data_IF_786179243836
#
_entry.id   IF_786179243836
#
_cell.length_a   1.000
_cell.length_b   1.000
_cell.length_c   1.000
_cell.angle_alpha   90.00
_cell.angle_beta   90.00
_cell.angle_gamma   90.00
#
_symmetry.space_group_name_H-M   'P 1'
#
loop_
_entity.id
_entity.type
_entity.pdbx_description
1 polymer ?
#
# COMPACT_ATOMS: atom_id res chain seq x y z
N UNK A 1 13.48 -21.35 8.42
CA UNK A 1 12.44 -20.97 8.77
C UNK A 1 11.64 -19.50 8.86
N UNK A 2 11.25 -18.74 7.64
CA UNK A 2 11.13 -17.07 7.97
C UNK A 2 10.18 -16.73 9.16
N UNK A 3 10.68 -15.78 9.95
CA UNK A 3 9.93 -15.30 11.11
C UNK A 3 8.16 -15.13 11.00
N UNK A 4 7.74 -15.73 9.73
CA UNK A 4 6.47 -14.78 9.77
C UNK A 4 5.70 -16.57 9.31
N UNK A 5 5.95 -17.25 8.95
CA UNK A 5 5.54 -18.98 8.67
C UNK A 5 4.74 -19.20 10.03
N UNK A 6 5.35 -19.43 11.18
CA UNK A 6 4.80 -19.62 12.33
C UNK A 6 3.23 -18.40 12.80
N UNK A 7 3.77 -17.11 12.92
CA UNK A 7 2.31 -16.29 13.16
C UNK A 7 1.07 -16.54 11.79
N UNK A 8 1.83 -16.39 11.11
CA UNK A 8 0.87 -16.70 9.58
C UNK A 8 -0.42 -17.51 10.05
N UNK A 9 0.59 -19.22 10.28
CA UNK A 9 -0.26 -20.37 10.27
C UNK A 9 -1.25 -20.32 11.46
N UNK A 10 -0.83 -19.62 13.03
CA UNK A 10 -1.31 -19.20 14.00
C UNK A 10 -2.38 -18.40 14.16
N UNK A 11 -2.83 -17.67 13.32
CA UNK A 11 -3.58 -16.72 13.00
C UNK A 11 -4.52 -17.13 12.22
N UNK A 12 -4.56 -18.26 11.00
CA UNK A 12 -5.22 -18.27 10.32
C UNK A 12 -4.99 -17.36 8.56
N UNK A 13 -3.64 -16.38 8.71
CA UNK A 13 -3.83 -15.72 7.58
C UNK A 13 -3.93 -16.07 6.29
N UNK A 14 -4.79 -15.74 5.91
CA UNK A 14 -4.82 -15.81 3.95
C UNK A 14 -3.26 -15.90 3.55
N UNK A 15 -2.56 -14.39 3.83
CA UNK A 15 -1.62 -14.31 3.08
C UNK A 15 -0.35 -13.30 4.16
N UNK A 16 0.90 -13.19 3.45
CA UNK A 16 1.37 -12.28 4.46
C UNK A 16 2.36 -11.10 3.64
N UNK A 17 2.06 -10.23 4.07
CA UNK A 17 2.89 -9.12 3.34
C UNK A 17 4.24 -7.90 3.48
N UNK A 18 5.01 -7.45 2.66
CA UNK A 18 6.39 -6.99 2.69
C UNK A 18 6.38 -5.65 1.80
N UNK A 19 6.68 -4.75 2.05
CA UNK A 19 7.20 -3.21 1.62
C UNK A 19 7.97 -3.81 0.20
N UNK A 20 8.21 -2.85 -0.98
CA UNK A 20 8.67 -2.90 -1.81
C UNK A 20 9.80 -1.46 -1.47
N UNK A 21 10.81 -1.78 -0.62
CA UNK A 21 11.65 -0.61 0.21
C UNK A 21 12.76 -1.65 0.76
N UNK A 22 13.88 -0.97 1.04
CA UNK A 22 14.97 -1.17 1.74
C UNK A 22 15.16 -0.23 2.61
N UNK A 23 15.97 -0.95 4.03
CA UNK A 23 16.03 0.17 5.25
C UNK A 23 17.74 0.22 5.32
N UNK A 24 18.15 -0.45 4.49
CA UNK A 24 20.12 -0.86 5.14
C UNK A 24 20.97 -0.80 3.57
N UNK A 25 21.93 0.26 3.60
CA UNK A 25 22.96 -0.10 2.86
C UNK A 25 24.19 0.83 3.08
N UNK A 26 25.30 0.19 2.47
CA UNK A 26 26.32 0.76 2.81
C UNK A 26 27.52 0.46 4.64
N UNK A 27 26.39 -0.18 5.00
CA UNK A 27 26.24 -0.36 6.61
C UNK A 27 25.35 0.28 7.32
N UNK A 28 24.84 1.25 6.38
CA UNK A 28 24.02 2.37 7.33
C UNK A 28 22.58 1.96 7.30
N UNK A 29 21.77 2.42 8.33
CA UNK A 29 20.62 1.97 9.03
C UNK A 29 19.84 3.58 8.41
N UNK A 30 18.73 3.76 7.41
CA UNK A 30 17.92 4.39 7.49
C UNK A 30 17.13 4.67 9.00
N UNK A 31 16.40 3.78 9.25
CA UNK A 31 15.26 4.18 10.85
C UNK A 31 13.92 4.29 9.79
N UNK A 32 13.88 4.35 8.39
CA UNK A 32 12.57 3.91 7.91
C UNK A 32 12.94 3.18 6.45
N UNK A 33 11.69 3.35 5.66
CA UNK A 33 11.34 2.40 4.31
C UNK A 33 12.25 3.32 3.52
N UNK A 34 12.73 3.36 2.66
CA UNK A 34 13.36 4.05 1.45
C UNK A 34 13.35 3.05 -0.04
N UNK A 35 12.47 4.34 -1.08
CA UNK A 35 12.14 3.54 -2.11
C UNK A 35 13.18 2.53 -2.58
N UNK A 36 13.29 1.58 -3.79
CA UNK A 36 13.76 0.60 -4.43
C UNK A 36 13.76 1.67 -5.63
N UNK A 37 15.19 2.00 -6.26
CA UNK A 37 15.66 2.72 -7.71
C UNK A 37 14.68 1.81 -8.61
N UNK A 38 14.01 2.64 -9.24
CA UNK A 38 12.78 1.64 -9.99
C UNK A 38 13.97 1.04 -11.83
N UNK A 39 15.08 0.53 -11.57
CA UNK A 39 15.96 -0.04 -12.37
C UNK A 39 15.29 -1.65 -12.88
N UNK A 40 15.87 -2.05 -13.95
CA UNK A 40 16.20 -3.44 -14.10
C UNK A 40 16.91 -4.36 -13.36
N UNK A 41 18.19 -3.88 -13.18
CA UNK A 41 18.66 -4.59 -11.75
C UNK A 41 17.91 -4.66 -10.47
N UNK A 42 17.37 -3.55 -10.33
CA UNK A 42 16.69 -3.71 -8.44
C UNK A 42 15.47 -4.53 -8.98
N UNK A 43 14.88 -4.66 -9.76
CA UNK A 43 13.84 -5.49 -10.38
C UNK A 43 14.39 -6.99 -9.77
N UNK A 44 15.40 -7.31 -10.65
CA UNK A 44 15.90 -8.81 -10.38
C UNK A 44 15.96 -8.94 -9.03
N UNK A 45 16.66 -8.02 -8.14
CA UNK A 45 16.88 -8.62 -6.91
C UNK A 45 15.91 -8.47 -6.05
N UNK A 46 14.64 -7.71 -6.61
CA UNK A 46 13.60 -8.15 -5.55
C UNK A 46 12.88 -9.11 -5.88
N UNK A 47 12.70 -9.40 -7.45
CA UNK A 47 11.98 -11.07 -7.66
C UNK A 47 12.76 -12.20 -7.08
N UNK A 48 14.53 -12.47 -7.14
CA UNK A 48 15.06 -13.25 -6.56
C UNK A 48 14.54 -13.38 -4.85
N UNK A 49 14.34 -12.06 -4.48
CA UNK A 49 14.43 -11.75 -2.68
C UNK A 49 12.98 -12.78 -2.52
N UNK A 50 11.35 -12.05 -3.57
CA UNK A 50 10.49 -12.06 -3.53
C UNK A 50 10.10 -13.92 -3.37
N UNK A 51 10.94 -14.39 -4.53
CA UNK A 51 10.91 -15.88 -4.84
C UNK A 51 11.25 -16.78 -4.05
N UNK A 52 12.19 -16.21 -2.76
CA UNK A 52 13.20 -16.71 -2.13
C UNK A 52 11.59 -16.68 -0.48
N UNK A 53 11.41 -15.81 -0.43
CA UNK A 53 10.64 -15.86 0.81
C UNK A 53 9.24 -16.59 0.58
N UNK A 54 8.34 -16.42 -0.47
CA UNK A 54 7.50 -17.04 -1.19
C UNK A 54 7.68 -18.73 -1.03
N UNK A 55 8.81 -18.94 -1.53
CA UNK A 55 9.03 -20.33 -1.27
C UNK A 55 9.01 -20.81 0.36
N UNK A 56 8.91 -20.14 1.09
CA UNK A 56 9.61 -20.50 2.77
C UNK A 56 7.79 -20.15 3.42
N UNK A 57 7.17 -19.28 2.76
CA UNK A 57 5.97 -18.89 3.69
C UNK A 57 4.90 -20.12 3.09
N UNK A 58 4.04 -20.44 4.19
CA UNK A 58 2.86 -21.62 3.90
C UNK A 58 1.61 -21.30 3.25
N UNK A 59 1.74 -19.31 2.69
CA UNK A 59 0.46 -18.73 2.51
C UNK A 59 0.90 -17.98 1.55
N UNK A 60 0.09 -17.36 0.49
CA UNK A 60 0.90 -16.25 -0.42
C UNK A 60 1.51 -14.86 -0.07
N UNK A 61 2.45 -14.52 -0.91
CA UNK A 61 3.32 -13.33 -0.33
C UNK A 61 2.12 -12.03 -1.11
N UNK A 62 2.04 -11.22 -0.83
CA UNK A 62 1.71 -10.21 -1.40
C UNK A 62 2.61 -8.45 -0.78
N UNK A 63 2.89 -7.84 -1.65
CA UNK A 63 4.00 -6.73 -2.00
C UNK A 63 3.39 -5.20 -1.83
N UNK A 64 3.43 -4.50 -1.00
CA UNK A 64 3.50 -2.92 -1.09
C UNK A 64 4.43 -1.87 -1.45
N UNK A 65 3.37 -1.21 -2.48
CA UNK A 65 3.97 -0.09 -2.78
C UNK A 65 4.19 1.23 -1.88
N UNK A 66 4.93 2.00 -1.55
CA UNK A 66 5.40 3.28 -0.69
C UNK A 66 5.66 4.14 -1.06
N UNK A 67 4.91 5.16 -0.19
CA UNK A 67 5.00 6.72 -0.18
C UNK A 67 6.66 7.00 -0.16
N UNK A 68 6.81 8.17 -1.50
CA UNK A 68 8.54 8.52 -1.75
C UNK A 68 8.39 10.07 -1.45
N UNK A 69 9.47 10.36 -1.19
CA UNK A 69 9.66 11.97 -1.91
C UNK A 69 11.31 11.98 -2.24
N UNK A 70 11.41 11.00 -3.18
CA UNK A 70 12.86 10.82 -3.60
C UNK A 70 12.11 10.17 -4.92
N UNK A 71 13.09 10.24 -5.85
CA UNK A 71 13.41 9.83 -7.28
C UNK A 71 14.67 9.65 -7.49
N UNK A 72 15.06 8.16 -7.67
CA UNK A 72 16.49 7.79 -8.39
C UNK A 72 16.54 8.26 -9.60
N UNK A 73 17.44 9.06 -10.04
CA UNK A 73 17.68 9.78 -11.71
C UNK A 73 18.23 8.42 -12.33
N UNK A 74 18.31 7.33 -11.57
CA UNK A 74 18.62 5.93 -12.44
C UNK A 74 17.66 4.99 -12.66
N UNK A 75 16.03 5.61 -12.40
CA UNK A 75 14.89 5.01 -12.66
C UNK A 75 14.64 4.99 -13.91
N UNK A 76 14.41 3.67 -14.70
CA UNK A 76 14.11 3.57 -16.37
C UNK A 76 12.43 3.44 -16.53
N UNK A 77 12.00 2.76 -14.97
CA UNK A 77 10.72 2.29 -15.26
C UNK A 77 9.34 3.18 -14.45
N UNK A 78 8.56 3.90 -14.61
CA UNK A 78 7.76 4.31 -14.36
C UNK A 78 7.14 3.24 -13.13
N UNK A 79 6.23 3.57 -11.86
CA UNK A 79 5.79 2.82 -10.67
C UNK A 79 5.22 1.76 -11.60
N UNK A 80 4.19 1.65 -12.29
CA UNK A 80 3.07 1.03 -13.07
C UNK A 80 4.15 -0.02 -13.91
N UNK A 81 5.22 0.42 -14.45
CA UNK A 81 5.68 -0.71 -15.17
C UNK A 81 6.57 -1.53 -14.30
N UNK A 82 7.45 -0.64 -13.27
CA UNK A 82 8.04 -1.74 -12.30
C UNK A 82 7.11 -2.64 -11.47
N UNK A 83 6.11 -2.42 -11.18
CA UNK A 83 4.82 -3.09 -10.13
C UNK A 83 4.79 -4.05 -11.27
N UNK A 84 3.98 -3.98 -12.78
CA UNK A 84 3.61 -5.08 -13.46
C UNK A 84 5.05 -5.47 -13.96
N UNK A 85 6.26 -5.55 -14.10
CA UNK A 85 6.85 -6.10 -14.78
C UNK A 85 7.52 -7.21 -13.08
N UNK A 86 7.34 -7.00 -12.52
CA UNK A 86 7.18 -7.76 -10.89
C UNK A 86 6.13 -8.60 -10.58
N UNK A 87 5.59 -7.81 -10.81
CA UNK A 87 4.37 -9.47 -10.30
C UNK A 87 4.31 -10.27 -11.59
N UNK A 88 4.69 -9.84 -12.74
CA UNK A 88 4.76 -10.92 -13.99
C UNK A 88 5.94 -12.04 -13.87
N UNK A 89 6.62 -11.17 -13.06
CA UNK A 89 8.40 -12.15 -12.98
C UNK A 89 8.12 -13.34 -11.82
N UNK A 90 7.48 -12.58 -10.74
CA UNK A 90 7.27 -13.73 -9.29
C UNK A 90 5.85 -14.23 -9.15
N UNK A 91 4.92 -13.72 -9.58
CA UNK A 91 3.72 -14.23 -9.42
C UNK A 91 3.02 -13.69 -8.23
N UNK A 92 3.80 -12.89 -7.76
CA UNK A 92 3.66 -12.51 -6.10
C UNK A 92 2.17 -11.50 -6.59
N UNK A 93 1.25 -11.42 -5.08
CA UNK A 93 0.40 -10.59 -5.24
C UNK A 93 0.95 -8.86 -4.39
N UNK A 94 -0.22 -8.05 -4.93
CA UNK A 94 0.12 -6.78 -4.31
C UNK A 94 -1.08 -6.12 -3.20
N UNK A 95 0.34 -5.51 -2.12
CA UNK A 95 -0.92 -4.70 -1.29
C UNK A 95 -0.76 -3.43 -2.16
N UNK A 96 -2.08 -2.87 -2.57
CA UNK A 96 -2.10 -0.90 -2.96
C UNK A 96 -2.60 -0.28 -1.96
N UNK A 97 -1.52 0.23 -1.92
CA UNK A 97 -2.05 1.44 -0.32
C UNK A 97 -2.30 2.76 -2.01
N UNK A 98 -3.70 3.22 -1.40
CA UNK A 98 -3.85 3.85 -2.48
C UNK A 98 -3.78 5.74 -1.96
N UNK A 99 -3.25 5.62 -0.45
CA UNK A 99 -2.60 7.07 -0.13
C UNK A 99 -1.45 7.18 -0.84
N UNK A 100 -0.72 5.89 -0.79
CA UNK A 100 0.85 6.33 -0.94
C UNK A 100 0.71 6.44 -2.69
N UNK A 101 -0.05 5.76 -3.37
CA UNK A 101 -0.43 6.58 -5.06
C UNK A 101 -0.80 7.99 -5.28
N UNK A 102 -1.55 8.61 -4.55
CA UNK A 102 -1.93 9.88 -3.84
C UNK A 102 -0.88 10.59 -3.83
N UNK A 103 -0.09 10.40 -2.81
CA UNK A 103 1.08 11.03 -2.28
C UNK A 103 2.19 11.67 -3.19
N UNK A 104 1.84 9.94 -4.06
CA UNK A 104 3.19 10.04 -5.02
C UNK A 104 3.16 10.68 -6.13
N UNK A 105 1.86 10.61 -6.79
CA UNK A 105 1.23 11.49 -7.87
C UNK A 105 1.58 12.42 -7.71
N UNK A 106 0.80 13.25 -6.70
CA UNK A 106 0.80 14.56 -6.07
C UNK A 106 1.95 15.33 -5.67
N UNK A 107 3.53 14.54 -5.45
CA UNK A 107 4.31 15.19 -5.09
C UNK A 107 5.09 15.32 -6.03
N UNK A 108 5.06 14.23 -7.77
CA UNK A 108 5.14 14.66 -8.99
C UNK A 108 4.75 15.39 -9.79
N UNK A 109 3.27 16.16 -9.68
CA UNK A 109 2.88 17.18 -10.26
C UNK A 109 1.97 16.11 -11.14
N UNK A 110 2.19 15.08 -11.04
CA UNK A 110 1.10 14.00 -12.09
C UNK A 110 -0.41 13.86 -11.28
N UNK A 111 -0.97 13.09 -12.30
CA UNK A 111 -2.52 12.46 -11.90
C UNK A 111 -2.82 11.63 -10.86
N UNK A 112 -2.93 11.45 -9.59
CA UNK A 112 -3.39 9.99 -9.16
C UNK A 112 -4.56 9.26 -10.14
N UNK A 113 -5.18 9.63 -10.23
CA UNK A 113 -5.85 8.85 -11.41
C UNK A 113 -5.65 8.32 -12.61
N UNK A 114 -4.78 9.15 -13.04
CA UNK A 114 -4.40 8.34 -14.28
C UNK A 114 -2.96 7.78 -13.89
N UNK A 115 -2.09 7.64 -12.90
CA UNK A 115 -1.13 6.77 -12.45
C UNK A 115 -2.20 5.58 -11.91
N UNK A 116 -3.06 5.39 -11.16
CA UNK A 116 -3.64 4.44 -11.06
C UNK A 116 -4.53 3.53 -11.33
N UNK A 117 -4.58 4.47 -12.70
CA UNK A 117 -5.19 3.37 -13.89
C UNK A 117 -3.94 2.68 -14.58
N UNK A 118 -2.65 3.16 -14.47
CA UNK A 118 -2.13 1.86 -15.17
C UNK A 118 -1.16 0.81 -14.44
N UNK A 119 -2.27 0.68 -12.64
CA UNK A 119 -1.41 -0.20 -12.52
C UNK A 119 -2.29 -1.48 -12.51
N UNK A 120 -1.34 -2.70 -12.47
CA UNK A 120 -1.82 -4.29 -12.66
C UNK A 120 -3.33 -4.14 -11.09
N UNK A 121 -3.66 -3.70 -11.58
CA UNK A 121 -5.09 -3.97 -10.30
C UNK A 121 -5.99 -5.62 -10.42
N UNK A 122 -5.66 -5.99 -11.37
CA UNK A 122 -5.89 -7.81 -11.38
C UNK A 122 -5.29 -8.30 -10.32
N UNK A 123 -3.76 -8.24 -9.64
CA UNK A 123 -2.90 -8.54 -8.74
C UNK A 123 -3.04 -8.13 -7.20
N UNK A 124 -4.11 -7.28 -7.20
CA UNK A 124 -4.04 -6.80 -6.11
C UNK A 124 -4.74 -7.92 -4.79
N UNK A 125 -4.21 -7.92 -3.82
CA UNK A 125 -4.88 -9.00 -2.95
C UNK A 125 -5.86 -7.88 -1.83
N UNK A 126 -5.28 -6.78 -1.41
CA UNK A 126 -6.07 -6.01 -1.10
C UNK A 126 -5.41 -4.23 -0.92
N UNK A 127 -6.06 -3.69 -0.46
CA UNK A 127 -5.65 -1.83 -0.56
C UNK A 127 -5.58 -1.59 0.60
N UNK A 128 -4.48 -1.00 1.11
CA UNK A 128 -4.38 0.14 2.35
C UNK A 128 -4.88 1.51 1.88
N UNK A 129 -6.12 2.25 2.52
CA UNK A 129 -6.59 3.73 2.83
C UNK A 129 -6.05 3.92 4.16
N UNK A 130 -5.21 5.57 4.02
CA UNK A 130 -4.35 6.02 4.95
C UNK A 130 -5.36 7.39 4.18
N UNK A 131 -3.98 8.66 5.54
CA UNK A 131 -4.47 9.95 5.11
C UNK A 131 -3.49 10.79 5.57
N UNK A 132 -2.76 11.81 5.00
CA UNK A 132 -1.98 12.24 5.18
C UNK A 132 -2.23 14.25 5.24
N UNK A 133 -0.92 15.11 5.08
CA UNK A 133 -1.03 16.44 5.51
C UNK A 133 -0.03 17.20 4.37
N UNK A 134 -0.71 18.43 4.01
CA UNK A 134 0.52 19.01 3.26
C UNK A 134 1.33 19.85 3.99
N UNK A 135 2.75 19.44 3.61
CA UNK A 135 3.89 20.42 4.35
C UNK A 135 3.98 21.21 3.40
N UNK A 136 5.56 22.16 3.90
CA UNK A 136 5.52 23.20 3.28
C UNK A 136 6.21 23.12 1.56
N UNK A 137 6.99 21.74 1.56
CA UNK A 137 7.54 21.43 -0.20
C UNK A 137 6.22 20.07 -0.73
N UNK A 138 5.99 19.34 0.03
CA UNK A 138 5.41 17.85 0.17
C UNK A 138 4.39 17.53 0.58
N UNK A 139 3.36 16.93 -0.12
CA UNK A 139 2.41 15.84 0.90
C UNK A 139 2.85 14.77 1.34
N UNK A 140 2.84 14.96 2.83
CA UNK A 140 3.19 13.72 3.55
C UNK A 140 2.66 12.62 4.12
N UNK A 141 2.07 11.71 2.97
CA UNK A 141 1.36 11.01 3.84
C UNK A 141 1.64 9.97 5.51
N UNK A 142 0.88 10.50 6.37
CA UNK A 142 1.76 10.30 7.27
C UNK A 142 1.17 9.58 8.08
N UNK A 143 -0.48 8.84 7.43
CA UNK A 143 -1.37 7.81 8.07
C UNK A 143 -1.63 8.11 9.24
N UNK A 144 -1.66 9.26 10.24
CA UNK A 144 -1.68 9.67 11.39
C UNK A 144 -2.80 11.01 10.88
N UNK A 145 -3.26 11.43 9.94
CA UNK A 145 -4.24 12.58 9.37
C UNK A 145 -5.67 12.01 8.80
N UNK A 146 -6.44 12.21 9.23
CA UNK A 146 -8.40 11.88 8.58
C UNK A 146 -7.98 11.56 6.67
N UNK A 147 -8.36 10.89 6.54
CA UNK A 147 -8.63 10.10 4.62
C UNK A 147 -8.59 11.59 3.69
N UNK A 148 -8.45 12.39 3.29
CA UNK A 148 -8.84 12.85 2.32
C UNK A 148 -9.92 12.72 1.15
N UNK A 149 -10.97 13.20 1.01
CA UNK A 149 -11.82 12.57 -0.04
C UNK A 149 -11.11 12.38 -1.34
N UNK A 150 -9.85 13.07 -1.95
CA UNK A 150 -9.46 12.84 -3.21
C UNK A 150 -8.82 11.44 -2.98
N UNK A 151 -8.28 10.74 -1.92
CA UNK A 151 -7.95 9.17 -1.68
C UNK A 151 -9.38 8.26 -1.39
N UNK A 152 -10.13 8.78 -1.34
CA UNK A 152 -11.99 8.18 -1.58
C UNK A 152 -12.36 8.25 -2.95
N UNK A 153 -11.61 9.35 -3.73
CA UNK A 153 -11.93 9.09 -5.12
C UNK A 153 -11.24 7.94 -6.14
N UNK A 154 -9.66 7.83 -5.07
CA UNK A 154 -8.73 6.58 -5.36
C UNK A 154 -9.56 5.46 -5.25
N UNK A 155 -10.31 5.15 -4.42
CA UNK A 155 -11.02 4.32 -3.62
C UNK A 155 -12.34 3.64 -4.87
N UNK A 156 -12.88 4.63 -4.97
CA UNK A 156 -13.80 4.43 -6.13
C UNK A 156 -13.39 4.21 -7.58
N UNK A 157 -12.39 4.32 -7.49
CA UNK A 157 -11.76 4.37 -9.08
C UNK A 157 -11.24 3.07 -9.01
N UNK A 158 -10.81 2.54 -8.12
CA UNK A 158 -10.03 1.40 -8.26
C UNK A 158 -11.27 0.02 -7.80
N UNK A 159 -12.35 0.69 -7.30
CA UNK A 159 -13.66 -0.63 -7.42
C UNK A 159 -13.76 -1.09 -8.29
N UNK A 160 -14.04 0.15 -9.39
CA UNK A 160 -14.88 0.12 -10.61
C UNK A 160 -13.76 -0.76 -11.49
N UNK A 161 -12.55 -0.86 -11.07
CA UNK A 161 -11.42 -2.07 -11.90
C UNK A 161 -11.45 -3.49 -11.38
N UNK A 162 -11.04 -3.27 -10.34
CA UNK A 162 -10.90 -4.65 -9.37
C UNK A 162 -11.53 -4.79 -7.78
N UNK A 163 -12.47 -5.65 -7.90
CA UNK A 163 -12.91 -6.29 -6.58
C UNK A 163 -12.25 -6.45 -5.73
N UNK A 164 -11.33 -5.84 -4.89
CA UNK A 164 -10.62 -5.77 -3.73
C UNK A 164 -11.28 -5.70 -2.51
N UNK A 165 -10.32 -5.78 -1.14
CA UNK A 165 -10.74 -5.18 0.11
C UNK A 165 -10.18 -4.02 0.20
N UNK A 166 -10.81 -3.31 1.19
CA UNK A 166 -10.09 -2.13 1.49
C UNK A 166 -10.19 -1.90 3.03
N UNK A 167 -8.37 -1.74 3.93
CA UNK A 167 -8.27 -1.39 4.70
C UNK A 167 -7.87 -0.10 5.28
N UNK A 168 -8.54 0.62 6.07
CA UNK A 168 -8.19 2.23 6.72
C UNK A 168 -6.96 1.55 7.65
N UNK A 169 -5.73 2.65 7.35
CA UNK A 169 -4.47 2.51 8.03
C UNK A 169 -3.81 3.46 9.10
N UNK A 170 -3.75 3.55 10.21
CA UNK A 170 -3.86 4.51 11.16
C UNK A 170 -2.71 4.40 12.15
N UNK A 171 -1.55 4.63 12.07
CA UNK A 171 -0.39 4.45 12.78
C UNK A 171 -0.07 5.05 13.79
N UNK A 172 -0.64 5.94 14.41
CA UNK A 172 -0.50 7.00 15.26
C UNK A 172 -1.43 8.32 15.52
N UNK A 173 -1.34 8.79 16.29
CA UNK A 173 -2.51 10.13 17.18
C UNK A 173 -3.79 9.94 16.44
N UNK A 174 -4.35 7.96 17.15
CA UNK A 174 -5.67 7.97 16.82
C UNK A 174 -6.35 8.57 17.47
N UNK A 175 -7.46 9.15 16.69
CA UNK A 175 -9.17 10.02 17.12
C UNK A 175 -9.53 8.90 17.95
N UNK A 176 -10.42 9.50 18.36
CA UNK A 176 -12.01 9.11 18.79
C UNK A 176 -12.16 8.25 18.18
N UNK A 177 -12.89 6.68 19.18
CA UNK A 177 -12.93 5.49 17.97
C UNK A 177 -14.69 5.98 16.78
N UNK A 178 -15.28 7.18 17.21
CA UNK A 178 -16.26 7.78 16.24
C UNK A 178 -15.98 8.02 15.29
N UNK A 179 -14.47 8.94 14.83
CA UNK A 179 -13.99 9.60 13.79
C UNK A 179 -13.69 8.35 13.14
N UNK A 180 -12.86 7.32 14.19
CA UNK A 180 -12.25 6.00 12.69
C UNK A 180 -13.57 5.33 12.02
N UNK A 181 -14.57 5.05 12.69
CA UNK A 181 -15.56 4.96 12.21
C UNK A 181 -16.33 5.44 11.21
N UNK A 182 -16.77 6.67 10.83
CA UNK A 182 -16.73 7.75 10.41
C UNK A 182 -16.02 7.50 8.79
N UNK A 183 -14.27 7.64 8.90
CA UNK A 183 -13.30 6.91 7.48
C UNK A 183 -13.87 5.96 7.23
N UNK A 184 -13.97 4.58 7.91
CA UNK A 184 -14.33 3.25 7.99
C UNK A 184 -15.48 3.41 7.27
N UNK A 185 -17.02 4.07 7.73
CA UNK A 185 -18.26 4.21 6.54
C UNK A 185 -17.88 5.17 5.28
N UNK A 186 -17.24 6.42 5.32
CA UNK A 186 -16.41 7.01 4.23
C UNK A 186 -15.90 5.94 2.82
N UNK A 187 -15.03 4.86 3.75
CA UNK A 187 -14.39 4.36 2.93
C UNK A 187 -14.92 3.18 2.16
N UNK A 188 -16.16 2.38 3.36
CA UNK A 188 -16.82 2.13 2.61
C UNK A 188 -18.36 2.33 1.38
N UNK A 189 -18.42 3.56 1.78
CA UNK A 189 -19.00 4.48 0.66
C UNK A 189 -19.05 4.37 -0.17
N UNK A 190 -17.69 4.86 -0.55
CA UNK A 190 -16.65 5.10 -1.74
C UNK A 190 -16.29 3.67 -2.83
N UNK A 191 -16.67 3.06 -1.61
CA UNK A 191 -16.08 1.16 -2.55
C UNK A 191 -17.31 0.51 -2.57
N UNK A 192 -18.18 1.32 -2.84
CA UNK A 192 -20.08 1.09 -2.54
C UNK A 192 -20.30 -0.30 -2.19
N UNK A 193 -19.62 -0.45 -0.91
CA UNK A 193 -19.76 -1.85 0.33
C UNK A 193 -20.58 -1.74 1.92
N UNK A 194 -21.25 -2.74 1.99
CA UNK A 194 -21.78 -2.61 3.23
C UNK A 194 -21.07 -1.79 4.13
N UNK A 195 -21.06 -1.16 4.97
CA UNK A 195 -20.99 -0.35 6.34
C UNK A 195 -20.55 -1.60 7.57
N UNK A 196 -19.41 -1.45 8.18
CA UNK A 196 -18.96 -2.99 9.18
C UNK A 196 -18.86 -2.08 10.25
N UNK A 197 -19.72 -0.39 10.65
CA UNK A 197 -19.29 0.07 11.82
C UNK A 197 -20.41 0.06 12.70
N UNK A 198 -21.78 -0.47 11.87
CA UNK A 198 -22.75 -0.42 12.96
C UNK A 198 -22.94 -1.45 14.38
N UNK A 199 -22.43 -2.56 14.16
CA UNK A 199 -22.26 -2.89 15.54
C UNK A 199 -21.37 -2.16 16.43
N UNK A 200 -19.77 -1.53 16.11
CA UNK A 200 -19.21 -0.98 16.96
C UNK A 200 -19.63 0.35 17.27
N UNK A 201 -20.63 1.17 16.73
CA UNK A 201 -20.91 2.16 17.08
C UNK A 201 -21.84 2.08 18.37
N UNK A 202 -22.63 1.02 18.21
CA UNK A 202 -23.09 0.65 19.84
C UNK A 202 -22.81 0.13 20.74
N UNK A 203 -21.54 -0.35 20.61
CA UNK A 203 -20.76 -1.13 21.25
C UNK A 203 -20.31 0.03 22.30
N UNK A 204 -19.58 1.01 21.30
CA UNK A 204 -18.80 2.50 21.86
C UNK A 204 -19.04 3.76 22.22
N UNK A 205 -20.47 3.56 21.82
CA UNK A 205 -21.65 5.27 22.05
C UNK A 205 -21.76 5.07 23.56
#
# INVERSE_FOLDING_TARGET
MWRACGPAEALGSPLVSEHIAFVRAGGIEAGHLLPVPRTREALEVLARNITRTAAELPVPLAVENIASFVEWPESDLSESEFLTELVECTDVLLVLDVANVYANARNRGLDPQQELARLPVERVAYSHVAGGRQGEDFYHDTHTDRTPPEVLDLVTALRERADVPFMLERDGRYPPAAELFDELDAIAAAAGAEPITSRARKMWA
#
